data_IF_775062387055
#
_entry.id   IF_775062387055
#
_cell.length_a   1.000
_cell.length_b   1.000
_cell.length_c   1.000
_cell.angle_alpha   90.00
_cell.angle_beta   90.00
_cell.angle_gamma   90.00
#
_symmetry.space_group_name_H-M   'P 1'
#
loop_
_entity.id
_entity.type
_entity.pdbx_description
1 polymer ?
#
# COMPACT_ATOMS: atom_id res chain seq x y z
N UNK A 1 24.14 -36.99 -1.95
CA UNK A 1 25.09 -37.91 -2.97
C UNK A 1 24.03 -39.24 -3.47
N UNK A 2 23.41 -38.96 -4.50
CA UNK A 2 23.36 -40.41 -4.98
C UNK A 2 23.92 -40.03 -6.77
N UNK A 3 24.95 -41.00 -7.24
CA UNK A 3 25.73 -41.53 -8.37
C UNK A 3 25.33 -42.61 -9.19
N UNK A 4 24.41 -41.74 -9.95
CA UNK A 4 23.92 -42.81 -11.45
C UNK A 4 25.22 -42.25 -12.59
N UNK A 5 26.26 -43.56 -12.94
CA UNK A 5 26.73 -43.14 -13.64
C UNK A 5 25.78 -43.69 -15.24
N UNK A 6 26.09 -42.80 -16.33
CA UNK A 6 25.66 -43.71 -17.81
C UNK A 6 26.93 -43.28 -18.63
N UNK A 7 27.01 -43.64 -19.37
CA UNK A 7 28.78 -43.34 -20.65
C UNK A 7 28.04 -43.33 -21.16
N UNK A 8 29.39 -42.23 -21.93
CA UNK A 8 29.56 -42.33 -23.62
C UNK A 8 28.89 -41.94 -24.56
N UNK A 9 29.16 -40.78 -24.94
CA UNK A 9 29.23 -40.36 -26.36
C UNK A 9 28.20 -39.44 -27.77
N UNK A 10 28.54 -38.10 -27.77
CA UNK A 10 28.21 -37.56 -29.19
C UNK A 10 26.73 -37.30 -29.49
N UNK A 11 26.56 -36.17 -29.16
CA UNK A 11 25.53 -34.96 -29.66
C UNK A 11 25.41 -34.10 -28.58
N UNK A 12 25.79 -32.79 -29.19
CA UNK A 12 25.81 -31.64 -28.27
C UNK A 12 24.06 -30.96 -27.69
N UNK A 13 23.86 -31.54 -26.89
CA UNK A 13 22.84 -31.25 -26.22
C UNK A 13 23.02 -30.30 -25.24
N UNK A 14 22.96 -28.99 -25.73
CA UNK A 14 22.93 -27.65 -24.26
C UNK A 14 21.76 -27.95 -24.27
N UNK A 15 21.45 -28.63 -22.61
CA UNK A 15 20.58 -28.17 -21.92
C UNK A 15 21.01 -27.21 -20.95
N UNK A 16 20.50 -25.97 -21.12
CA UNK A 16 20.73 -24.84 -20.50
C UNK A 16 19.95 -25.23 -19.31
N UNK A 17 20.29 -25.96 -18.09
CA UNK A 17 19.90 -25.48 -16.78
C UNK A 17 20.12 -24.55 -16.66
N UNK A 18 19.09 -23.67 -16.50
CA UNK A 18 18.86 -22.42 -15.91
C UNK A 18 18.13 -23.17 -14.63
N UNK A 19 19.10 -23.65 -13.72
CA UNK A 19 19.08 -23.59 -12.29
C UNK A 19 18.09 -22.42 -12.24
N UNK A 20 17.12 -22.47 -11.79
CA UNK A 20 16.41 -21.56 -10.82
C UNK A 20 17.15 -21.55 -9.69
N UNK A 21 17.40 -20.39 -9.88
CA UNK A 21 18.53 -19.99 -8.57
C UNK A 21 17.40 -20.19 -7.42
N UNK A 22 17.73 -21.12 -6.63
CA UNK A 22 16.79 -21.28 -5.44
C UNK A 22 17.44 -20.13 -4.42
N UNK A 23 16.83 -19.22 -4.40
CA UNK A 23 17.53 -18.01 -4.15
C UNK A 23 16.64 -18.44 -2.18
N UNK A 24 17.34 -18.95 -1.82
CA UNK A 24 17.78 -19.25 0.23
C UNK A 24 17.55 -18.23 0.33
N UNK A 25 15.58 -17.69 1.07
CA UNK A 25 14.41 -16.70 1.12
C UNK A 25 15.42 -16.44 2.53
N UNK A 26 16.20 -15.95 2.83
CA UNK A 26 16.86 -15.54 4.56
C UNK A 26 15.53 -14.82 4.81
N UNK A 27 15.40 -15.59 5.94
CA UNK A 27 13.92 -15.48 6.98
C UNK A 27 13.66 -13.74 7.25
N UNK A 28 14.68 -13.36 7.56
CA UNK A 28 14.83 -12.30 7.31
C UNK A 28 14.09 -11.21 6.54
N UNK A 29 14.02 -11.74 4.95
CA UNK A 29 13.93 -10.68 3.80
C UNK A 29 12.14 -11.25 3.91
N UNK A 30 12.13 -12.81 4.25
CA UNK A 30 10.73 -13.28 4.46
C UNK A 30 9.88 -12.27 5.68
N UNK A 31 10.20 -12.05 6.60
CA UNK A 31 9.45 -10.61 7.71
C UNK A 31 9.81 -9.58 6.98
N UNK A 32 10.44 -9.28 6.19
CA UNK A 32 10.37 -7.76 5.46
C UNK A 32 9.08 -7.69 4.72
N UNK A 33 9.32 -8.86 3.79
CA UNK A 33 8.72 -8.70 2.60
C UNK A 33 7.16 -9.17 2.95
N UNK A 34 6.71 -9.46 4.67
CA UNK A 34 5.66 -9.32 5.33
C UNK A 34 4.97 -8.06 5.79
N UNK A 35 5.97 -7.41 6.24
CA UNK A 35 5.42 -6.06 6.64
C UNK A 35 5.31 -5.04 5.50
N UNK A 36 6.28 -5.33 4.03
CA UNK A 36 5.93 -4.33 3.08
C UNK A 36 4.71 -5.05 2.46
N UNK A 37 4.01 -6.07 2.49
CA UNK A 37 2.62 -6.69 2.19
C UNK A 37 1.34 -5.56 3.23
N UNK A 38 1.63 -6.06 4.35
CA UNK A 38 0.90 -4.97 5.45
C UNK A 38 0.48 -3.97 5.29
N UNK A 39 1.75 -3.25 5.19
CA UNK A 39 2.05 -1.32 4.74
C UNK A 39 0.91 -0.94 3.27
N UNK A 40 1.37 -2.10 2.35
CA UNK A 40 0.93 -1.67 1.09
C UNK A 40 -0.82 -2.46 1.21
N UNK A 41 -1.11 -2.51 1.75
CA UNK A 41 -2.41 -3.19 1.68
C UNK A 41 -3.56 -1.91 3.08
N UNK A 42 -2.70 -1.57 3.70
CA UNK A 42 -3.03 -0.24 4.63
C UNK A 42 -2.84 1.01 4.33
N UNK A 43 -1.88 1.09 3.15
CA UNK A 43 -2.00 2.29 2.59
C UNK A 43 -3.13 2.60 1.49
N UNK A 44 -2.85 1.74 0.92
CA UNK A 44 -3.97 1.05 -0.20
C UNK A 44 -5.28 1.34 0.49
N UNK A 45 -5.89 0.96 1.49
CA UNK A 45 -6.80 1.30 2.39
C UNK A 45 -7.60 2.39 2.41
N UNK A 46 -6.06 2.85 3.30
CA UNK A 46 -6.17 4.58 3.74
C UNK A 46 -6.03 5.71 2.80
N UNK A 47 -5.74 5.78 1.79
CA UNK A 47 -5.51 6.16 0.84
C UNK A 47 -6.97 5.98 -0.09
N UNK A 48 -7.78 5.20 0.12
CA UNK A 48 -9.41 5.14 -0.71
C UNK A 48 -10.22 5.63 0.47
N UNK A 49 -10.23 5.36 1.39
CA UNK A 49 -10.90 6.25 2.28
C UNK A 49 -10.95 7.51 2.91
N UNK A 50 -9.41 7.76 2.42
CA UNK A 50 -9.17 9.37 1.89
C UNK A 50 -9.37 10.25 1.05
N UNK A 51 -9.45 9.25 -0.01
CA UNK A 51 -10.02 9.51 -1.42
C UNK A 51 -11.57 9.79 -1.07
N UNK A 52 -12.52 9.18 -0.53
CA UNK A 52 -13.75 8.57 -0.85
C UNK A 52 -14.46 10.40 0.08
N UNK A 53 -13.56 10.72 1.40
CA UNK A 53 -13.77 11.38 2.39
C UNK A 53 -13.63 12.78 1.47
N UNK A 54 -13.01 12.85 0.84
CA UNK A 54 -12.93 14.64 0.21
C UNK A 54 -13.26 14.47 -1.01
N UNK A 55 -13.50 13.04 -1.58
CA UNK A 55 -14.70 13.41 -2.90
C UNK A 55 -16.03 14.06 -2.04
N UNK A 56 -16.28 13.11 -0.97
CA UNK A 56 -17.62 13.50 -0.46
C UNK A 56 -17.58 15.03 -0.01
N UNK A 57 -16.87 15.49 0.52
CA UNK A 57 -16.77 16.68 0.75
C UNK A 57 -16.75 17.70 0.08
N UNK A 58 -16.06 17.62 -1.18
CA UNK A 58 -16.26 18.44 -2.62
C UNK A 58 -17.62 18.20 -3.01
N UNK A 59 -18.18 17.51 -2.96
CA UNK A 59 -19.56 17.17 -3.26
C UNK A 59 -20.53 17.96 -2.91
N UNK A 60 -20.36 18.49 -1.15
CA UNK A 60 -21.11 18.92 -0.58
C UNK A 60 -20.51 20.54 -0.69
N UNK A 61 -19.17 20.89 -0.83
CA UNK A 61 -18.83 21.78 -0.98
C UNK A 61 -17.47 22.31 -1.12
N UNK A 62 -16.89 23.46 -2.08
CA UNK A 62 -15.85 23.37 -2.17
C UNK A 62 -15.20 23.93 -1.00
N UNK A 63 -15.51 24.72 0.08
CA UNK A 63 -14.84 25.11 0.84
C UNK A 63 -14.53 23.81 2.15
N UNK A 64 -15.45 23.11 1.86
CA UNK A 64 -14.46 21.56 3.09
C UNK A 64 -14.07 20.91 2.43
N UNK A 65 -14.42 20.50 1.06
CA UNK A 65 -13.22 19.53 -0.01
C UNK A 65 -12.19 20.60 -0.08
N UNK A 66 -11.55 21.95 0.02
CA UNK A 66 -10.43 21.96 0.31
C UNK A 66 -9.99 22.06 1.76
N UNK A 67 -10.79 21.99 2.98
CA UNK A 67 -10.07 21.65 4.23
C UNK A 67 -9.61 20.20 4.50
N UNK A 68 -10.70 19.22 4.13
CA UNK A 68 -10.39 17.80 3.98
C UNK A 68 -9.22 17.77 3.05
N UNK A 69 -9.24 17.77 2.04
CA UNK A 69 -8.05 17.71 0.96
C UNK A 69 -6.30 18.36 1.24
N UNK A 70 -6.65 19.30 2.56
CA UNK A 70 -5.28 20.05 3.16
C UNK A 70 -4.95 18.92 4.12
N UNK A 71 -5.91 18.38 5.24
CA UNK A 71 -5.49 17.48 5.99
C UNK A 71 -5.22 16.00 5.59
N UNK A 72 -6.02 15.46 4.53
CA UNK A 72 -5.52 14.20 3.46
C UNK A 72 -4.01 14.45 3.18
N UNK A 73 -3.30 15.31 2.40
CA UNK A 73 -2.41 16.20 2.18
C UNK A 73 -1.54 15.55 3.33
N UNK A 74 -1.67 16.47 4.33
CA UNK A 74 -0.57 16.76 5.70
C UNK A 74 -0.46 15.64 6.08
N UNK A 75 -1.37 14.01 6.25
CA UNK A 75 -1.28 13.12 6.84
C UNK A 75 -0.38 11.73 5.52
N UNK A 76 -0.17 12.31 4.38
CA UNK A 76 -0.12 11.24 3.48
C UNK A 76 1.35 11.46 3.21
N UNK A 77 1.72 12.67 3.54
CA UNK A 77 3.48 12.71 2.97
C UNK A 77 4.42 12.58 4.24
N UNK A 78 3.95 12.10 5.49
CA UNK A 78 4.88 11.47 6.41
C UNK A 78 4.73 9.81 6.03
N UNK A 79 3.87 9.56 6.10
CA UNK A 79 2.73 7.96 5.27
C UNK A 79 3.84 7.49 4.18
N UNK A 80 3.75 8.52 3.17
CA UNK A 80 4.77 8.21 2.02
C UNK A 80 5.86 8.20 2.03
N UNK A 81 6.61 9.05 2.86
CA UNK A 81 7.90 9.49 2.66
C UNK A 81 8.40 8.14 3.97
N UNK A 82 8.06 7.86 4.96
CA UNK A 82 7.69 6.41 5.90
C UNK A 82 7.94 5.43 4.99
N UNK A 83 7.21 5.02 4.21
CA UNK A 83 6.97 3.78 3.92
C UNK A 83 7.91 3.72 2.64
N UNK A 84 8.18 4.83 1.91
CA UNK A 84 9.64 4.87 0.88
C UNK A 84 10.82 4.60 1.45
N UNK A 85 10.81 5.30 3.00
CA UNK A 85 11.85 4.82 3.89
C UNK A 85 12.45 3.38 4.19
N UNK A 86 11.29 2.34 4.57
CA UNK A 86 10.97 1.12 4.52
C UNK A 86 11.40 0.06 3.37
N UNK A 87 10.48 0.45 2.42
CA UNK A 87 10.96 -0.25 0.96
C UNK A 87 12.29 -0.01 0.48
N UNK A 88 12.88 0.93 0.78
CA UNK A 88 14.69 1.14 0.38
C UNK A 88 15.34 0.59 1.10
N UNK A 89 14.93 0.68 2.07
CA UNK A 89 15.73 -0.31 3.41
C UNK A 89 16.13 -2.30 3.29
N UNK A 90 14.30 -1.88 2.56
CA UNK A 90 14.40 -3.65 1.86
C UNK A 90 15.37 -4.02 0.27
N UNK A 91 15.66 -3.55 0.58
CA UNK A 91 16.73 -3.81 -0.68
C UNK A 91 16.05 -3.15 -1.83
N UNK A 92 14.49 -2.88 -1.98
CA UNK A 92 13.71 -2.57 -3.61
C UNK A 92 14.69 -1.60 -4.50
N UNK A 93 15.16 -0.63 -3.76
CA UNK A 93 15.58 0.32 -4.56
C UNK A 93 14.62 1.48 -4.92
N UNK A 94 15.31 2.87 -5.14
CA UNK A 94 14.28 4.04 -5.27
C UNK A 94 12.99 3.66 -6.14
N UNK A 95 13.81 3.01 -7.47
CA UNK A 95 12.39 3.37 -8.66
C UNK A 95 11.27 2.50 -8.57
N UNK A 96 12.09 1.00 -8.01
CA UNK A 96 10.56 0.23 -7.82
C UNK A 96 9.90 0.30 -6.73
N UNK A 97 10.32 0.94 -6.07
CA UNK A 97 9.53 1.58 -4.76
C UNK A 97 8.91 2.29 -5.39
N UNK A 98 8.93 3.50 -6.00
CA UNK A 98 8.05 4.20 -6.56
C UNK A 98 6.70 4.14 -6.83
N UNK A 99 7.32 2.81 -7.77
CA UNK A 99 5.77 2.56 -8.72
C UNK A 99 5.17 1.40 -8.22
N UNK A 100 5.55 1.17 -6.85
CA UNK A 100 5.08 0.07 -6.25
C UNK A 100 3.93 0.93 -5.47
N UNK A 101 3.94 2.07 -4.96
CA UNK A 101 3.05 3.21 -4.58
C UNK A 101 1.90 3.84 -4.85
N UNK A 102 2.95 3.91 -6.26
CA UNK A 102 1.48 4.10 -7.32
C UNK A 102 0.40 3.33 -7.23
N UNK A 103 0.50 2.09 -6.84
CA UNK A 103 -0.67 1.35 -6.68
C UNK A 103 -1.62 1.75 -5.84
N UNK A 104 -1.22 1.76 -4.10
CA UNK A 104 -1.90 2.83 -2.94
C UNK A 104 -2.86 3.98 -3.19
N UNK A 105 -1.91 4.57 -4.12
CA UNK A 105 -2.02 5.82 -4.68
C UNK A 105 -3.07 6.17 -5.84
N UNK A 106 -3.32 5.36 -6.67
CA UNK A 106 -4.63 4.92 -7.74
C UNK A 106 -5.63 4.85 -7.36
N UNK A 107 -5.59 3.79 -6.18
CA UNK A 107 -6.99 3.50 -5.00
C UNK A 107 -7.66 4.97 -4.53
N UNK A 108 -6.55 5.78 -4.30
CA UNK A 108 -7.60 7.43 -3.91
C UNK A 108 -8.37 8.07 -4.79
N UNK A 109 -8.04 7.60 -5.76
CA UNK A 109 -8.53 8.61 -7.13
C UNK A 109 -10.05 7.79 -7.24
N UNK A 110 -9.95 6.40 -7.00
CA UNK A 110 -11.43 5.30 -6.96
C UNK A 110 -11.81 5.60 -6.02
N UNK A 111 -11.84 5.82 -5.25
CA UNK A 111 -12.08 6.51 -3.29
C UNK A 111 -12.95 7.60 -3.90
N UNK A 112 -12.10 8.69 -4.31
CA UNK A 112 -12.64 10.48 -4.44
C UNK A 112 -13.62 9.93 -5.60
N UNK A 113 -14.10 9.26 -6.59
CA UNK A 113 -15.23 9.17 -8.13
C UNK A 113 -16.14 8.48 -7.24
N UNK A 114 -16.12 7.91 -6.04
CA UNK A 114 -17.55 7.17 -5.50
C UNK A 114 -17.70 8.01 -4.26
N UNK A 115 -16.36 8.89 -3.59
CA UNK A 115 -17.01 10.00 -2.57
C UNK A 115 -18.10 11.12 -2.95
N UNK A 116 -17.89 11.58 -4.48
CA UNK A 116 -18.08 12.42 -5.21
C UNK A 116 -19.89 11.97 -5.33
N UNK A 117 -19.66 10.38 -6.44
CA UNK A 117 -21.31 10.19 -6.47
C UNK A 117 -22.34 9.62 -5.25
N UNK A 118 -21.53 9.16 -4.28
CA UNK A 118 -22.48 9.29 -2.99
C UNK A 118 -22.21 10.28 -2.28
N UNK A 119 -21.67 11.30 -2.36
CA UNK A 119 -21.77 12.43 -1.41
C UNK A 119 -22.93 13.76 -2.72
N UNK A 120 -23.11 13.52 -3.64
CA UNK A 120 -23.86 14.23 -4.92
C UNK A 120 -25.55 13.10 -4.23
N UNK A 121 -25.32 12.03 -4.06
CA UNK A 121 -26.88 11.54 -3.64
C UNK A 121 -27.88 12.01 -2.83
N UNK A 122 -26.84 12.28 -1.90
CA UNK A 122 -27.75 13.36 -0.93
C UNK A 122 -26.85 13.71 0.33
N UNK A 123 -27.18 14.59 1.42
CA UNK A 123 -26.50 14.89 2.80
C UNK A 123 -26.58 13.56 3.36
N UNK A 124 -27.40 12.79 3.59
CA UNK A 124 -27.00 11.62 4.42
C UNK A 124 -26.51 10.86 4.10
N UNK A 125 -26.19 10.51 3.16
CA UNK A 125 -25.14 9.26 2.46
C UNK A 125 -23.45 9.80 2.85
N UNK A 126 -23.32 11.57 2.57
CA UNK A 126 -22.10 11.65 2.80
C UNK A 126 -21.65 11.90 4.46
N UNK A 127 -22.67 11.89 5.38
CA UNK A 127 -22.44 11.85 6.88
C UNK A 127 -22.14 10.48 7.07
N UNK A 128 -22.70 9.23 6.22
CA UNK A 128 -22.45 7.96 6.06
C UNK A 128 -21.07 7.44 6.05
N UNK A 129 -20.60 8.52 4.74
CA UNK A 129 -19.37 8.42 4.12
C UNK A 129 -18.05 8.55 5.33
N UNK A 130 -18.41 10.27 6.00
CA UNK A 130 -17.37 10.64 7.52
C UNK A 130 -17.81 9.73 8.03
N UNK A 131 -18.64 9.23 8.85
CA UNK A 131 -18.68 8.22 9.86
C UNK A 131 -18.30 7.24 9.83
N UNK A 132 -17.83 6.40 8.58
CA UNK A 132 -17.01 5.29 7.92
C UNK A 132 -15.58 5.58 8.32
N UNK A 133 -15.35 6.78 7.84
CA UNK A 133 -13.57 7.15 7.62
C UNK A 133 -13.37 7.77 8.67
N UNK A 134 -13.81 8.28 9.70
CA UNK A 134 -13.66 8.60 11.05
C UNK A 134 -13.60 7.80 12.17
N UNK A 135 -14.22 6.63 11.41
CA UNK A 135 -13.81 5.53 12.35
C UNK A 135 -12.64 4.74 11.84
N UNK A 136 -12.08 4.91 10.57
CA UNK A 136 -11.32 3.60 10.39
C UNK A 136 -9.70 4.49 10.83
N UNK A 137 -9.61 6.29 10.83
CA UNK A 137 -8.64 6.88 11.50
C UNK A 137 -8.13 6.78 12.90
N UNK A 138 -9.45 6.65 13.36
CA UNK A 138 -9.30 6.21 15.03
C UNK A 138 -8.92 5.17 15.21
N UNK A 139 -8.90 4.04 14.51
CA UNK A 139 -8.64 2.67 14.59
C UNK A 139 -6.69 2.72 14.67
N UNK A 140 -6.82 3.57 13.13
CA UNK A 140 -5.11 3.47 12.88
C UNK A 140 -4.33 4.53 14.06
N UNK A 141 -5.19 5.29 14.23
CA UNK A 141 -4.43 6.45 15.50
C UNK A 141 -4.61 5.98 17.14
N UNK A 142 -5.47 4.68 17.43
CA UNK A 142 -5.50 3.78 18.49
C UNK A 142 -4.27 3.12 17.79
N UNK A 143 -4.35 2.34 17.28
CA UNK A 143 -3.52 0.97 16.75
C UNK A 143 -1.48 1.75 16.83
N UNK A 144 -1.59 3.49 16.27
CA UNK A 144 0.01 4.33 16.51
C UNK A 144 0.21 4.93 17.76
N UNK A 145 -0.58 5.11 18.35
CA UNK A 145 -0.75 5.95 19.41
C UNK A 145 -0.16 4.98 21.02
N UNK A 146 -1.25 3.84 21.20
CA UNK A 146 -1.11 2.70 21.71
C UNK A 146 0.40 1.76 21.77
N UNK A 147 0.80 1.56 20.85
CA UNK A 147 2.46 1.42 20.42
C UNK A 147 3.59 2.11 20.95
N UNK A 148 3.08 3.22 20.83
CA UNK A 148 3.91 4.24 21.22
C UNK A 148 3.77 5.14 22.78
N UNK A 149 2.68 4.35 23.66
CA UNK A 149 2.66 4.90 25.17
C UNK A 149 3.02 3.34 25.79
N UNK A 150 3.57 2.23 24.93
CA UNK A 150 3.79 1.49 25.33
C UNK A 150 5.49 0.85 25.43
N UNK A 151 6.45 1.94 24.89
CA UNK A 151 7.60 1.97 24.79
C UNK A 151 7.67 2.93 26.23
#
# INVERSE_FOLDING_TARGET
MLIVFQSEQDDEVSVNVEVVEQKVLDPKMLDVATVAWMIMFGSSANNFVDGMSNGAAFADSFARGLSVGIAVIAQQLPQEIGTLAILIKSGLGFKRTLLIMVFPNSLSYLGFIIGVTIGSAGDVYASYVFAVSSGMYLYIFLGTLVRLASC
#
